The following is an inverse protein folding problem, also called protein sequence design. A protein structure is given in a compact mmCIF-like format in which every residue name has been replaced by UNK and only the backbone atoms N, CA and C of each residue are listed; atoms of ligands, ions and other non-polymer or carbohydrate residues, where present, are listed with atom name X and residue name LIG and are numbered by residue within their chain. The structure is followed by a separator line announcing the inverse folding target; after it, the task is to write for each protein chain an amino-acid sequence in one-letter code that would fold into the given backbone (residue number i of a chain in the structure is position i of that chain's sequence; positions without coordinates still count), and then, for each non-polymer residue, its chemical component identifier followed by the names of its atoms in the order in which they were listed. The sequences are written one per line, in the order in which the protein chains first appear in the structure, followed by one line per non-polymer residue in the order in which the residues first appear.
data_IF_273544641753
#
_entry.id   IF_273544641753
#
_cell.length_a   1.000
_cell.length_b   1.000
_cell.length_c   1.000
_cell.angle_alpha   90.00
_cell.angle_beta   90.00
_cell.angle_gamma   90.00
#
_symmetry.space_group_name_H-M   'P 1'
#
loop_
_entity.id
_entity.type
_entity.pdbx_description
1 polymer ?
#
# COMPACT_ATOMS: atom_id res chain seq x y z
N UNK A 1 9.12 1.12 -11.73
CA UNK A 1 8.57 0.56 -12.66
C UNK A 1 7.30 0.60 -13.22
N UNK A 2 6.34 0.80 -13.70
CA UNK A 2 5.20 0.65 -14.17
C UNK A 2 4.82 -0.78 -14.41
N UNK A 3 3.77 -0.89 -13.75
CA UNK A 3 2.89 -2.26 -14.16
C UNK A 3 3.12 -2.78 -15.74
N UNK A 4 3.72 -3.85 -16.19
CA UNK A 4 4.03 -4.29 -17.30
C UNK A 4 2.17 -4.57 -18.07
N UNK A 5 2.26 -4.27 -19.61
CA UNK A 5 0.99 -4.87 -20.24
C UNK A 5 1.65 -5.50 -21.25
N UNK A 6 0.77 -5.97 -21.54
CA UNK A 6 0.85 -6.44 -23.20
C UNK A 6 0.84 -5.59 -24.34
N UNK A 7 1.48 -5.76 -25.32
CA UNK A 7 1.41 -4.55 -26.37
C UNK A 7 0.44 -4.14 -26.94
N UNK A 8 -1.14 -5.21 -27.01
CA UNK A 8 -1.45 -5.43 -27.63
C UNK A 8 -2.86 -4.32 -27.23
N UNK A 9 -2.75 -4.58 -25.74
CA UNK A 9 -3.38 -3.94 -24.55
C UNK A 9 -2.99 -2.33 -24.73
N UNK A 10 -1.43 -2.00 -24.30
CA UNK A 10 -1.02 -0.53 -24.81
C UNK A 10 -1.57 -0.26 -26.04
N UNK A 11 -1.28 -0.50 -27.09
CA UNK A 11 -2.19 -0.15 -28.47
C UNK A 11 -3.57 -0.17 -28.28
N UNK A 12 -4.29 -0.70 -27.46
CA UNK A 12 -5.62 -0.18 -27.34
C UNK A 12 -6.44 0.57 -26.42
N UNK A 13 -5.08 0.81 -25.10
CA UNK A 13 -5.23 1.95 -24.25
C UNK A 13 -5.09 3.52 -25.02
N UNK A 14 -4.06 3.09 -26.25
CA UNK A 14 -3.71 4.71 -26.60
C UNK A 14 -4.78 4.76 -28.12
N UNK A 15 -5.65 3.96 -28.48
CA UNK A 15 -6.30 3.61 -29.77
C UNK A 15 -7.90 4.78 -29.21
N UNK A 16 -7.90 5.39 -30.35
CA UNK A 16 -9.47 6.25 -30.43
C UNK A 16 -10.78 5.67 -31.22
N UNK A 17 -11.74 5.57 -31.06
CA UNK A 17 -12.04 5.12 -29.79
C UNK A 17 -11.85 3.95 -28.55
N UNK A 18 -11.56 4.06 -27.34
CA UNK A 18 -11.33 3.05 -26.98
C UNK A 18 -12.27 2.49 -26.42
N UNK A 19 -12.49 1.12 -25.33
CA UNK A 19 -13.25 -0.16 -25.58
C UNK A 19 -12.98 -0.62 -24.14
N UNK A 20 -13.01 0.18 -22.99
CA UNK A 20 -12.93 -0.22 -21.75
C UNK A 20 -13.45 -1.50 -20.88
N UNK A 21 -12.40 -2.03 -20.52
CA UNK A 21 -12.56 -3.57 -19.92
C UNK A 21 -12.46 -3.45 -18.29
N UNK A 22 -13.34 -3.94 -17.62
CA UNK A 22 -13.25 -4.34 -16.16
C UNK A 22 -13.48 -5.75 -15.99
N UNK A 23 -12.60 -6.34 -15.20
CA UNK A 23 -12.70 -7.43 -14.69
C UNK A 23 -12.65 -7.50 -13.18
N UNK A 24 -13.49 -8.12 -12.71
CA UNK A 24 -13.73 -8.70 -10.97
C UNK A 24 -13.71 -10.19 -10.73
N UNK A 25 -12.61 -10.48 -10.27
CA UNK A 25 -12.67 -12.28 -9.87
C UNK A 25 -12.36 -12.57 -8.38
N UNK A 26 -13.49 -13.45 -8.09
CA UNK A 26 -13.70 -13.71 -6.44
C UNK A 26 -13.03 -14.76 -6.74
N UNK A 27 -11.64 -14.75 -5.85
CA UNK A 27 -11.12 -15.77 -5.04
C UNK A 27 -11.23 -16.02 -3.70
N UNK A 28 -11.75 -17.35 -3.65
CA UNK A 28 -11.96 -18.19 -1.95
C UNK A 28 -10.25 -18.07 -1.37
N UNK A 29 -10.79 -17.62 -0.30
CA UNK A 29 -9.63 -17.00 0.71
C UNK A 29 -9.05 -18.22 1.15
N UNK A 30 -9.58 -19.50 1.24
CA UNK A 30 -9.19 -20.41 2.25
C UNK A 30 -8.60 -21.64 1.34
N UNK A 31 -9.01 -21.88 0.07
CA UNK A 31 -8.76 -22.67 -0.67
C UNK A 31 -7.84 -22.57 -1.98
N UNK A 32 -7.80 -20.82 -2.24
CA UNK A 32 -7.19 -20.45 -3.52
C UNK A 32 -8.19 -20.95 -4.61
N UNK A 33 -8.76 -21.52 -4.47
CA UNK A 33 -9.98 -22.38 -5.58
C UNK A 33 -11.21 -22.32 -5.87
N UNK A 34 -11.78 -21.19 -6.36
CA UNK A 34 -13.35 -20.87 -6.43
C UNK A 34 -13.32 -19.77 -7.15
N UNK A 35 -13.11 -19.62 -8.73
CA UNK A 35 -13.29 -18.34 -9.17
C UNK A 35 -14.62 -18.17 -10.10
N UNK A 36 -15.45 -16.99 -9.04
CA UNK A 36 -16.50 -16.30 -9.34
C UNK A 36 -16.31 -15.00 -10.37
N UNK A 37 -16.47 -15.09 -11.70
CA UNK A 37 -16.50 -13.98 -12.65
C UNK A 37 -17.53 -13.79 -12.93
N UNK A 38 -18.11 -12.19 -12.26
CA UNK A 38 -18.97 -11.36 -12.09
C UNK A 38 -19.51 -10.40 -13.38
N UNK A 39 -18.26 -10.37 -13.92
CA UNK A 39 -18.08 -9.24 -14.50
C UNK A 39 -17.60 -9.71 -15.93
N UNK A 40 -18.55 -10.34 -16.93
CA UNK A 40 -17.93 -10.81 -18.16
C UNK A 40 -18.09 -9.95 -19.37
N UNK A 41 -17.21 -10.35 -20.15
CA UNK A 41 -17.20 -9.07 -21.27
C UNK A 41 -18.35 -9.29 -22.45
N UNK A 42 -19.62 -10.08 -22.03
CA UNK A 42 -20.80 -9.85 -22.65
C UNK A 42 -21.88 -9.13 -22.41
N UNK A 43 -22.24 -8.46 -23.14
CA UNK A 43 -23.70 -7.23 -22.33
C UNK A 43 -25.12 -8.54 -21.80
N UNK A 44 -25.07 -9.37 -22.78
CA UNK A 44 -25.84 -10.31 -21.48
C UNK A 44 -25.76 -11.21 -20.63
N UNK A 45 -24.57 -11.25 -20.34
CA UNK A 45 -23.66 -11.70 -18.95
C UNK A 45 -23.19 -10.37 -18.02
N UNK A 46 -22.82 -9.60 -18.74
CA UNK A 46 -22.07 -8.66 -17.54
C UNK A 46 -23.29 -7.86 -16.45
N UNK A 47 -22.98 -8.09 -15.42
CA UNK A 47 -23.55 -7.80 -14.14
C UNK A 47 -22.82 -6.60 -13.36
N UNK A 48 -22.08 -5.99 -13.68
CA UNK A 48 -21.58 -4.70 -13.47
C UNK A 48 -22.23 -3.61 -13.99
N UNK A 49 -22.82 -2.83 -12.85
CA UNK A 49 -23.35 -1.44 -12.90
C UNK A 49 -22.59 -0.49 -11.89
N UNK A 50 -21.88 -0.48 -11.35
CA UNK A 50 -20.61 0.25 -10.68
C UNK A 50 -19.81 0.14 -10.43
N UNK A 51 -18.53 0.45 -10.43
CA UNK A 51 -17.37 0.49 -9.29
C UNK A 51 -16.60 1.57 -9.33
N UNK A 52 -16.27 1.98 -7.75
CA UNK A 52 -15.77 2.78 -7.59
C UNK A 52 -14.35 2.02 -6.98
N UNK A 53 -13.33 2.49 -7.13
CA UNK A 53 -12.00 1.75 -6.80
C UNK A 53 -11.10 2.90 -6.09
N UNK A 54 -10.55 2.73 -4.56
CA UNK A 54 -9.58 4.09 -4.41
C UNK A 54 -8.59 3.42 -3.46
N UNK A 55 -7.65 4.14 -4.15
CA UNK A 55 -6.26 2.94 -3.77
C UNK A 55 -5.03 4.10 -3.37
N UNK A 56 -5.03 4.29 -1.64
CA UNK A 56 -4.73 4.77 -0.86
C UNK A 56 -3.00 4.51 -0.45
N UNK A 57 -1.74 5.07 0.07
CA UNK A 57 -0.70 4.35 0.72
C UNK A 57 -0.64 3.14 1.84
N UNK A 58 -2.10 3.98 2.79
CA UNK A 58 -2.23 2.87 3.79
C UNK A 58 -3.73 2.71 3.97
N UNK A 59 -4.87 2.49 3.18
CA UNK A 59 -6.19 2.59 2.81
C UNK A 59 -6.29 2.40 1.24
N UNK A 60 -6.92 1.35 1.27
CA UNK A 60 -7.50 0.92 0.08
C UNK A 60 -8.67 0.25 0.09
N UNK A 61 -9.79 0.73 -0.61
CA UNK A 61 -11.22 0.35 -1.07
C UNK A 61 -11.92 0.34 -1.87
N UNK A 62 -13.13 -0.34 -2.02
CA UNK A 62 -14.04 -0.54 -3.13
C UNK A 62 -15.27 -1.21 -3.05
N UNK A 63 -16.13 -0.26 -3.62
CA UNK A 63 -17.37 -0.47 -3.92
C UNK A 63 -18.28 -1.24 -5.07
N UNK A 64 -18.62 -2.08 -4.97
CA UNK A 64 -19.25 -2.67 -6.51
C UNK A 64 -21.14 -2.74 -6.43
N UNK A 65 -21.35 -2.61 -7.60
CA UNK A 65 -23.11 -3.05 -7.25
C UNK A 65 -22.66 -3.79 -8.90
N UNK A 66 -23.63 -5.11 -8.43
CA UNK A 66 -23.97 -5.85 -9.59
C UNK A 66 -25.75 -5.90 -9.46
N UNK A 67 -25.85 -6.39 -10.70
CA UNK A 67 -27.24 -6.58 -11.27
C UNK A 67 -27.24 -8.03 -10.97
N UNK A 68 -28.57 -8.48 -10.38
CA UNK A 68 -29.09 -9.76 -9.44
C UNK A 68 -30.64 -9.66 -9.35
N UNK A 69 -30.81 -9.73 -10.69
CA UNK A 69 -32.21 -10.22 -11.51
C UNK A 69 -32.38 -11.32 -11.51
N UNK A 70 -31.50 -12.21 -11.45
CA UNK A 70 -31.97 -13.81 -11.79
C UNK A 70 -31.78 -14.51 -10.19
N UNK A 71 -30.97 -13.65 -9.49
CA UNK A 71 -31.21 -14.21 -7.63
C UNK A 71 -29.56 -15.18 -7.54
N UNK A 72 -28.81 -15.22 -8.76
CA UNK A 72 -27.94 -16.10 -9.15
C UNK A 72 -26.34 -15.87 -8.12
N UNK A 73 -26.40 -14.40 -7.69
CA UNK A 73 -25.15 -13.56 -7.44
C UNK A 73 -24.92 -14.81 -5.51
N UNK A 74 -23.84 -15.75 -5.43
CA UNK A 74 -23.72 -16.51 -4.38
C UNK A 74 -23.45 -15.44 -3.08
N UNK A 75 -23.17 -15.93 -1.80
CA UNK A 75 -22.32 -15.12 -0.48
C UNK A 75 -21.06 -14.92 -1.02
N UNK A 76 -20.71 -13.95 -1.07
CA UNK A 76 -19.27 -13.65 -1.67
C UNK A 76 -18.40 -13.20 -0.82
N UNK A 77 -19.32 -13.07 0.58
CA UNK A 77 -18.40 -12.46 2.00
C UNK A 77 -17.15 -13.58 2.09
N UNK A 78 -15.96 -13.10 2.64
CA UNK A 78 -14.54 -13.72 2.67
C UNK A 78 -13.97 -14.10 1.45
N UNK A 79 -14.53 -14.07 0.60
CA UNK A 79 -13.52 -13.99 -0.93
C UNK A 79 -12.84 -12.85 -0.70
N UNK A 80 -11.39 -12.98 -1.83
CA UNK A 80 -10.65 -12.03 -2.27
C UNK A 80 -11.43 -11.75 -3.29
N UNK A 81 -11.19 -10.04 -4.03
CA UNK A 81 -11.34 -10.22 -5.57
C UNK A 81 -10.33 -9.46 -5.74
N UNK A 82 -10.24 -9.51 -6.81
CA UNK A 82 -9.24 -9.16 -8.42
C UNK A 82 -9.56 -8.39 -9.04
N UNK A 83 -9.41 -7.07 -8.84
CA UNK A 83 -9.97 -5.98 -9.59
C UNK A 83 -9.17 -5.95 -10.80
N UNK A 84 -9.67 -6.04 -12.09
CA UNK A 84 -8.82 -5.84 -13.41
C UNK A 84 -9.31 -4.80 -14.71
N UNK A 85 -8.42 -4.07 -14.89
CA UNK A 85 -8.35 -3.09 -15.59
C UNK A 85 -7.65 -3.25 -17.04
N UNK A 86 -8.57 -2.98 -17.80
CA UNK A 86 -8.29 -2.86 -19.66
C UNK A 86 -8.69 -2.39 -20.42
N UNK A 87 -8.88 -2.62 -21.78
CA UNK A 87 -9.23 -2.91 -22.98
C UNK A 87 -9.61 -3.96 -23.34
N UNK A 88 -10.78 -3.84 -24.74
CA UNK A 88 -10.78 -4.70 -25.74
C UNK A 88 -9.67 -4.68 -26.87
N UNK A 89 -8.71 -5.59 -26.90
CA UNK A 89 -7.85 -5.89 -27.98
C UNK A 89 -7.87 -6.07 -29.20
N UNK A 90 -9.17 -6.61 -29.16
CA UNK A 90 -9.53 -7.07 -30.73
C UNK A 90 -9.43 -6.89 -32.34
N UNK A 91 -9.33 -5.43 -32.17
CA UNK A 91 -8.83 -4.33 -32.89
C UNK A 91 -7.39 -4.32 -33.28
N UNK A 92 -6.80 -5.00 -32.27
CA UNK A 92 -5.05 -4.00 -32.09
C UNK A 92 -4.05 -5.77 -32.26
N UNK A 93 -4.78 -6.83 -32.36
CA UNK A 93 -3.97 -8.12 -32.95
C UNK A 93 -4.40 -9.05 -31.17
N UNK A 94 -5.01 -8.50 -30.53
CA UNK A 94 -5.23 -9.19 -29.24
C UNK A 94 -6.19 -10.66 -29.15
N UNK A 95 -6.54 -11.31 -28.96
CA UNK A 95 -7.62 -12.29 -28.50
C UNK A 95 -8.88 -11.47 -27.58
N UNK A 96 -8.65 -10.41 -27.34
CA UNK A 96 -10.54 -10.05 -26.93
C UNK A 96 -10.32 -9.18 -25.63
N UNK A 97 -10.53 -9.43 -24.93
CA UNK A 97 -10.81 -8.47 -23.70
C UNK A 97 -9.64 -8.86 -22.50
N UNK A 98 -8.31 -7.78 -22.38
CA UNK A 98 -7.09 -8.25 -21.61
C UNK A 98 -7.52 -7.12 -20.51
N UNK A 99 -6.81 -7.18 -19.20
CA UNK A 99 -6.81 -6.46 -18.39
C UNK A 99 -5.97 -6.88 -17.40
N UNK A 100 -5.24 -5.82 -16.11
CA UNK A 100 -3.86 -6.06 -15.68
C UNK A 100 -4.75 -5.80 -14.30
N UNK A 101 -4.23 -6.97 -13.02
CA UNK A 101 -4.87 -7.23 -11.97
C UNK A 101 -4.46 -5.91 -11.07
N UNK A 102 -5.24 -5.35 -10.38
CA UNK A 102 -4.74 -4.47 -8.92
C UNK A 102 -4.30 -5.41 -7.93
N UNK A 103 -3.97 -5.17 -6.45
CA UNK A 103 -4.29 -5.41 -5.40
C UNK A 103 -5.36 -6.37 -5.31
N UNK A 104 -5.41 -7.33 -4.44
CA UNK A 104 -6.54 -7.73 -3.77
C UNK A 104 -7.13 -7.48 -2.84
N UNK A 105 -8.67 -7.52 -2.71
CA UNK A 105 -9.31 -6.75 -1.82
C UNK A 105 -10.19 -7.51 -1.20
N UNK A 106 -10.66 -7.60 0.14
CA UNK A 106 -11.33 -8.29 0.64
C UNK A 106 -12.95 -8.44 0.76
N UNK A 107 -13.05 -9.20 0.62
CA UNK A 107 -15.04 -8.98 0.97
C UNK A 107 -15.82 -9.02 1.87
N UNK A 108 -15.64 -7.51 2.49
CA UNK A 108 -16.03 -7.15 4.07
C UNK A 108 -17.70 -7.53 4.01
N UNK A 109 -18.50 -6.75 3.21
CA UNK A 109 -19.82 -7.11 3.54
C UNK A 109 -20.76 -7.14 1.99
N UNK A 110 -21.84 -7.52 1.87
CA UNK A 110 -23.13 -7.80 0.66
C UNK A 110 -23.70 -7.73 1.52
N UNK A 111 -24.85 -6.50 0.47
CA UNK A 111 -26.08 -6.24 0.64
C UNK A 111 -27.00 -6.49 -0.36
N UNK A 112 -27.97 -7.15 -0.44
CA UNK A 112 -29.48 -7.38 -1.53
C UNK A 112 -30.07 -6.13 -1.65
N UNK A 113 -29.90 -5.30 -2.38
CA UNK A 113 -31.10 -4.45 -2.49
C UNK A 113 -32.17 -4.63 -3.07
N UNK A 114 -33.18 -4.66 -2.69
CA UNK A 114 -34.45 -5.30 -3.89
C UNK A 114 -35.43 -3.27 -3.59
N UNK A 115 -35.49 -3.24 -5.21
CA UNK A 115 -36.83 -1.85 -5.21
C UNK A 115 -37.87 -2.79 -6.57
N UNK A 116 -38.86 -2.21 -6.79
CA UNK A 116 -40.05 -3.01 -7.38
C UNK A 116 -39.31 -3.10 -8.84
N UNK A 117 -39.22 -4.07 -9.76
CA UNK A 117 -38.34 -4.33 -11.14
C UNK A 117 -36.77 -4.24 -10.84
N UNK A 118 -35.73 -4.19 -10.04
CA UNK A 118 -34.66 -4.29 -9.50
C UNK A 118 -34.24 -4.84 -8.57
N UNK A 119 -33.20 -5.61 -8.99
CA UNK A 119 -32.54 -6.35 -7.77
C UNK A 119 -31.42 -6.27 -7.96
N UNK A 120 -30.07 -5.70 -7.05
CA UNK A 120 -28.98 -4.95 -6.77
C UNK A 120 -28.26 -5.70 -5.93
N UNK A 121 -27.24 -6.38 -5.58
CA UNK A 121 -26.11 -6.75 -4.55
C UNK A 121 -24.71 -5.62 -4.68
N UNK A 122 -24.98 -5.36 -3.39
CA UNK A 122 -23.80 -4.25 -3.04
C UNK A 122 -22.87 -4.99 -2.73
N UNK A 123 -21.48 -4.62 -2.85
CA UNK A 123 -20.34 -4.93 -2.08
C UNK A 123 -19.20 -4.30 -1.66
N UNK A 124 -19.11 -4.07 -0.63
CA UNK A 124 -17.97 -3.19 0.48
C UNK A 124 -16.66 -4.10 0.06
N UNK A 125 -15.64 -3.79 -0.13
CA UNK A 125 -14.20 -4.08 -0.17
C UNK A 125 -13.48 -3.30 0.48
N UNK A 126 -12.10 -4.37 0.96
CA UNK A 126 -11.39 -3.88 1.92
C UNK A 126 -9.88 -4.07 1.65
N UNK A 127 -8.80 -2.98 1.71
CA UNK A 127 -7.34 -3.27 0.77
C UNK A 127 -6.63 -3.86 1.72
N UNK A 128 -5.74 -4.93 1.32
CA UNK A 128 -5.06 -5.47 2.38
C UNK A 128 -3.74 -4.53 3.28
N UNK A 129 -4.04 -3.37 3.78
CA UNK A 129 -3.58 -2.65 4.66
C UNK A 129 -4.64 -2.90 5.82
N UNK A 130 -6.12 -2.51 5.38
CA UNK A 130 -7.20 -2.77 6.40
C UNK A 130 -7.08 -3.96 7.10
N UNK A 131 -6.61 -4.87 6.37
CA UNK A 131 -6.91 -6.73 6.84
C UNK A 131 -5.70 -6.78 7.39
N UNK A 132 -4.26 -6.10 7.78
CA UNK A 132 -3.42 -5.98 8.32
C UNK A 132 -3.81 -5.07 9.74
N UNK A 133 -4.51 -4.19 9.59
CA UNK A 133 -5.36 -3.50 10.90
C UNK A 133 -5.94 -3.83 11.85
N UNK A 134 -6.58 -5.19 10.95
CA UNK A 134 -7.93 -6.05 12.04
C UNK A 134 -7.01 -7.14 12.28
N UNK A 135 -5.40 -7.81 11.97
CA UNK A 135 -4.74 -8.55 12.44
C UNK A 135 -3.95 -7.98 14.05
N UNK A 136 -4.55 -9.10 14.65
CA UNK A 136 -3.94 -9.06 16.03
C UNK A 136 -2.62 -10.36 16.18
N UNK A 137 -1.69 -9.43 16.38
CA UNK A 137 -0.17 -10.06 16.36
C UNK A 137 -0.10 -10.85 17.83
N UNK A 138 -0.65 -12.17 17.98
CA UNK A 138 -0.66 -13.12 19.19
C UNK A 138 0.41 -14.10 19.43
N UNK A 139 1.61 -14.21 18.46
CA UNK A 139 2.57 -15.00 18.82
C UNK A 139 3.94 -14.25 18.10
N UNK A 140 5.18 -14.39 18.21
CA UNK A 140 6.26 -14.32 17.36
C UNK A 140 7.32 -15.40 17.79
N UNK A 141 7.99 -15.99 16.45
CA UNK A 141 8.79 -16.62 16.66
C UNK A 141 8.65 -18.82 17.26
N UNK A 142 6.83 -18.23 17.03
CA UNK A 142 6.82 -19.88 18.01
C UNK A 142 6.63 -20.49 19.46
N UNK A 143 7.31 -19.21 19.99
CA UNK A 143 7.42 -19.29 20.96
C UNK A 143 5.62 -18.88 21.80
N UNK A 144 4.90 -19.54 21.77
CA UNK A 144 3.93 -19.96 22.40
C UNK A 144 4.70 -19.83 23.53
N UNK A 145 4.50 -19.14 25.13
CA UNK A 145 5.19 -19.14 25.66
C UNK A 145 4.22 -20.45 26.72
N UNK A 146 4.84 -21.05 27.25
CA UNK A 146 4.28 -22.26 27.79
C UNK A 146 4.57 -22.04 29.58
N UNK A 147 3.73 -21.72 30.38
CA UNK A 147 3.46 -21.72 31.88
C UNK A 147 4.23 -22.97 32.39
N UNK A 148 4.16 -24.29 31.94
CA UNK A 148 4.09 -25.49 32.22
C UNK A 148 3.52 -26.39 32.84
N UNK A 149 1.78 -25.88 32.67
CA UNK A 149 1.01 -26.39 33.17
C UNK A 149 -0.43 -26.25 32.61
N UNK A 150 -0.82 -25.60 31.77
CA UNK A 150 -1.71 -25.78 30.78
C UNK A 150 -1.76 -24.99 29.41
N UNK A 151 -1.92 -25.63 28.26
CA UNK A 151 -1.53 -24.95 26.48
C UNK A 151 -2.01 -23.54 26.48
N UNK A 152 -1.18 -22.78 25.78
CA UNK A 152 -1.34 -21.46 25.24
C UNK A 152 -2.01 -20.43 25.95
N UNK A 153 -1.23 -19.49 26.52
CA UNK A 153 -1.60 -18.19 27.33
C UNK A 153 -1.75 -17.33 26.02
N UNK A 154 -2.87 -16.67 25.96
CA UNK A 154 -3.46 -15.58 25.37
C UNK A 154 -1.92 -14.39 25.33
N UNK A 155 -2.04 -13.38 24.24
CA UNK A 155 -0.69 -12.33 24.14
C UNK A 155 -0.80 -11.25 25.16
N UNK A 156 -0.54 -11.13 26.53
CA UNK A 156 -0.33 -10.35 27.67
C UNK A 156 1.02 -9.88 27.80
N UNK A 157 1.70 -9.94 26.76
CA UNK A 157 3.22 -9.44 27.29
C UNK A 157 4.26 -8.87 26.38
N UNK A 158 4.30 -7.71 26.69
CA UNK A 158 5.64 -6.31 25.68
C UNK A 158 6.23 -7.82 25.15
N UNK A 159 6.59 -8.05 23.44
CA UNK A 159 7.74 -8.06 22.84
C UNK A 159 8.30 -7.50 22.18
N UNK A 160 9.86 -7.88 22.15
CA UNK A 160 10.52 -6.54 22.00
C UNK A 160 11.46 -7.24 20.72
N UNK A 161 11.36 -6.89 19.40
CA UNK A 161 12.41 -7.51 18.66
C UNK A 161 13.62 -6.89 19.01
N UNK A 162 14.65 -8.09 19.21
CA UNK A 162 16.32 -7.53 18.92
C UNK A 162 16.81 -8.28 18.05
N UNK A 163 18.15 -7.67 17.26
CA UNK A 163 18.87 -8.45 16.30
C UNK A 163 17.94 -8.65 15.24
N UNK A 164 16.60 -7.78 14.69
CA UNK A 164 16.66 -8.36 13.82
C UNK A 164 16.36 -6.94 13.15
N UNK A 165 16.45 -6.67 11.32
CA UNK A 165 16.20 -5.66 10.68
C UNK A 165 14.85 -5.17 10.49
N UNK A 166 14.15 -4.03 10.33
CA UNK A 166 13.38 -3.70 9.98
C UNK A 166 12.40 -4.34 8.45
N UNK A 167 13.08 -4.81 7.54
CA UNK A 167 13.02 -5.85 6.93
C UNK A 167 12.45 -7.53 7.18
N UNK A 168 13.01 -7.86 8.08
CA UNK A 168 13.03 -9.04 8.94
C UNK A 168 11.41 -9.07 9.25
N UNK A 169 11.20 -7.82 10.29
CA UNK A 169 9.66 -7.53 10.96
C UNK A 169 9.25 -8.01 9.68
N UNK A 170 9.23 -7.30 8.77
CA UNK A 170 8.07 -6.86 7.82
C UNK A 170 8.02 -7.87 7.42
N UNK A 171 8.66 -9.14 6.76
CA UNK A 171 9.04 -10.27 6.42
C UNK A 171 7.96 -10.95 7.45
N UNK A 172 8.29 -11.35 8.32
CA UNK A 172 7.80 -12.30 9.55
C UNK A 172 6.22 -11.60 9.46
N UNK A 173 5.68 -10.82 9.81
CA UNK A 173 4.10 -9.92 9.80
C UNK A 173 3.66 -10.21 8.68
N UNK A 174 4.46 -10.03 7.12
CA UNK A 174 3.29 -10.20 5.91
C UNK A 174 3.75 -11.63 5.39
N UNK A 175 4.64 -12.40 5.83
CA UNK A 175 4.87 -13.99 5.40
C UNK A 175 4.26 -14.61 6.17
N UNK A 176 4.45 -15.00 7.49
CA UNK A 176 4.19 -15.57 8.89
C UNK A 176 2.74 -15.34 9.42
N UNK A 177 2.72 -14.26 9.96
CA UNK A 177 0.95 -13.57 10.24
C UNK A 177 0.25 -13.61 9.56
N UNK A 178 0.18 -13.22 8.01
CA UNK A 178 -1.11 -12.55 7.14
C UNK A 178 -0.94 -14.08 5.67
N UNK A 179 0.37 -14.77 5.64
CA UNK A 179 0.36 -15.71 4.90
C UNK A 179 0.09 -14.87 3.43
N UNK A 180 1.08 -13.71 2.95
CA UNK A 180 1.02 -12.93 1.79
C UNK A 180 2.39 -13.39 1.65
N UNK A 181 2.99 -12.63 -0.11
CA UNK A 181 4.53 -12.81 -0.17
C UNK A 181 4.91 -11.38 -0.05
N UNK A 182 5.92 -11.35 0.69
CA UNK A 182 6.68 -10.53 0.56
C UNK A 182 7.99 -10.12 -0.46
N UNK A 183 7.77 -9.55 -1.37
CA UNK A 183 8.54 -9.74 -2.83
C UNK A 183 10.14 -9.09 -2.38
N UNK A 184 11.07 -9.90 -2.46
CA UNK A 184 12.15 -9.48 -2.33
C UNK A 184 13.07 -8.15 -2.49
N UNK A 185 13.65 -7.18 -1.60
CA UNK A 185 14.27 -6.01 -1.60
C UNK A 185 14.82 -5.56 -2.67
N UNK A 186 15.24 -6.13 -3.39
CA UNK A 186 16.35 -5.68 -4.39
C UNK A 186 16.52 -4.60 -4.99
N UNK A 187 16.83 -3.78 -5.70
CA UNK A 187 17.64 -2.51 -5.60
C UNK A 187 17.14 -0.93 -4.79
N UNK A 188 15.69 -1.64 -4.16
CA UNK A 188 14.77 -0.83 -2.82
C UNK A 188 15.28 -0.42 -1.86
N UNK A 189 16.43 -0.93 -1.31
CA UNK A 189 16.94 -0.42 -0.01
C UNK A 189 17.42 1.24 0.11
N UNK A 190 16.72 1.64 1.26
CA UNK A 190 17.06 2.54 1.58
C UNK A 190 18.51 3.01 2.54
N UNK A 191 18.70 2.17 2.63
CA UNK A 191 19.88 1.66 3.75
C UNK A 191 19.59 2.22 5.15
N UNK A 192 18.43 1.54 5.50
CA UNK A 192 17.61 1.65 6.80
C UNK A 192 16.78 0.18 6.89
N UNK A 193 16.27 0.41 5.87
CA UNK A 193 15.54 -0.92 5.84
C UNK A 193 16.00 -2.26 5.96
N UNK A 194 17.06 -2.55 5.43
CA UNK A 194 18.09 -3.35 5.88
C UNK A 194 18.91 -4.08 6.55
N UNK A 195 19.66 -2.65 7.41
CA UNK A 195 20.67 -2.19 8.02
C UNK A 195 20.55 -2.09 9.36
N UNK A 196 19.82 -1.05 9.94
CA UNK A 196 19.00 -0.75 11.06
C UNK A 196 18.27 -1.64 11.77
N UNK A 197 18.94 -2.01 12.69
CA UNK A 197 18.43 -2.70 13.88
C UNK A 197 18.34 -1.89 15.20
N UNK A 198 16.75 -2.04 15.52
CA UNK A 198 16.47 -0.93 16.43
C UNK A 198 15.44 -1.98 17.89
N UNK A 199 15.27 -1.93 18.68
CA UNK A 199 14.38 -2.39 19.93
C UNK A 199 12.69 -1.97 19.58
N UNK A 200 12.25 -2.78 18.61
CA UNK A 200 11.11 -2.36 18.06
C UNK A 200 10.08 -3.46 19.31
N UNK A 201 9.26 -2.60 20.05
CA UNK A 201 8.36 -3.24 21.12
C UNK A 201 7.26 -3.53 20.30
N UNK A 202 6.46 -4.29 20.62
CA UNK A 202 5.02 -4.60 20.34
C UNK A 202 4.11 -4.70 21.80
N UNK A 203 2.82 -4.67 21.28
CA UNK A 203 1.69 -5.09 22.55
C UNK A 203 2.22 -4.00 23.96
N UNK A 204 3.09 -2.98 23.97
CA UNK A 204 3.06 -1.88 24.81
C UNK A 204 1.72 -1.45 25.61
N UNK A 205 0.85 -2.01 25.03
CA UNK A 205 -0.67 -1.36 25.60
C UNK A 205 -1.54 -2.13 25.53
N UNK A 206 -1.09 -3.41 24.99
CA UNK A 206 -2.23 -4.69 25.13
C UNK A 206 -2.45 -4.33 23.78
N UNK A 207 -2.34 -5.82 22.86
CA UNK A 207 -2.71 -5.66 22.02
C UNK A 207 -2.86 -5.00 21.00
N UNK A 208 -1.58 -4.73 20.02
CA UNK A 208 -1.46 -4.10 19.02
C UNK A 208 -1.72 -5.12 17.19
N UNK A 209 -2.43 -4.39 16.48
CA UNK A 209 -2.77 -4.69 14.78
C UNK A 209 -1.48 -4.88 14.39
N UNK A 210 -1.25 -5.58 13.66
CA UNK A 210 -0.06 -6.16 12.45
C UNK A 210 -0.01 -4.94 11.65
N UNK A 211 -1.18 -4.16 11.25
CA UNK A 211 -0.91 -2.60 10.73
C UNK A 211 -0.42 -1.56 11.23
N UNK A 212 -0.78 -1.44 12.65
CA UNK A 212 -0.02 -0.33 13.50
C UNK A 212 1.51 -0.72 13.41
N UNK A 213 2.13 -2.02 13.47
CA UNK A 213 3.31 -2.11 13.72
C UNK A 213 4.48 -2.01 12.67
N UNK A 214 3.34 -2.52 11.25
CA UNK A 214 4.17 -2.00 10.20
C UNK A 214 4.13 -0.82 9.29
N UNK A 215 3.18 0.33 10.39
CA UNK A 215 3.01 1.71 10.04
C UNK A 215 3.97 2.02 10.75
N UNK A 216 4.40 1.80 11.85
CA UNK A 216 5.32 2.49 12.66
C UNK A 216 6.84 2.06 12.07
N UNK A 217 7.37 0.69 11.64
CA UNK A 217 8.65 0.31 11.35
C UNK A 217 8.62 1.47 9.38
N UNK A 218 7.60 1.26 8.94
CA UNK A 218 7.65 1.89 7.47
C UNK A 218 7.48 3.41 7.44
N UNK A 219 7.32 4.32 9.04
CA UNK A 219 7.71 5.19 8.97
C UNK A 219 8.63 6.03 9.81
N UNK A 220 9.43 5.05 9.84
CA UNK A 220 11.20 4.82 10.46
C UNK A 220 11.88 4.97 9.37
N UNK A 221 11.21 4.52 8.03
CA UNK A 221 12.40 4.28 6.57
C UNK A 221 11.77 5.51 5.76
N UNK A 222 12.59 5.68 4.62
CA UNK A 222 12.21 5.91 3.50
C UNK A 222 11.18 5.32 2.31
N UNK A 223 10.86 3.75 2.93
CA UNK A 223 10.02 3.10 2.00
C UNK A 223 8.40 3.06 2.56
N UNK A 224 8.14 2.82 1.16
CA UNK A 224 6.38 2.74 1.66
C UNK A 224 6.27 1.10 0.73
N UNK A 225 4.81 0.64 1.38
CA UNK A 225 4.39 -0.44 1.16
C UNK A 225 3.57 -0.60 -0.11
N UNK A 226 4.15 -1.22 -1.31
CA UNK A 226 2.67 -1.14 -2.67
C UNK A 226 2.37 -2.76 -2.67
N UNK A 227 1.22 -2.56 -2.59
CA UNK A 227 0.17 -3.92 -2.07
C UNK A 227 -0.20 -4.11 -3.65
N UNK A 228 0.08 -5.54 -4.14
CA UNK A 228 -0.09 -6.24 -5.98
C UNK A 228 -0.69 -7.15 -6.02
N UNK A 229 -1.73 -8.07 -6.93
CA UNK A 229 -2.12 -8.88 -7.10
C UNK A 229 -1.45 -10.00 -7.05
N UNK A 230 -2.23 -11.25 -6.68
CA UNK A 230 -1.91 -12.40 -5.88
C UNK A 230 -1.39 -12.57 -4.20
N UNK A 231 -1.70 -11.54 -3.84
CA UNK A 231 -1.34 -11.29 -2.62
C UNK A 231 0.23 -11.10 -1.69
N UNK A 232 0.75 -10.19 -3.27
CA UNK A 232 2.48 -9.57 -3.09
C UNK A 232 2.56 -8.41 -2.73
N UNK A 233 3.36 -8.20 -1.52
CA UNK A 233 3.60 -6.87 -1.06
C UNK A 233 4.64 -6.47 -1.42
N UNK A 234 5.11 -5.78 -2.52
CA UNK A 234 6.48 -4.64 -2.66
C UNK A 234 7.13 -3.73 -1.51
N UNK A 235 8.30 -3.61 -1.16
CA UNK A 235 8.84 -2.48 -0.50
C UNK A 235 9.29 -1.41 -1.40
N UNK A 236 8.91 -0.11 -1.52
CA UNK A 236 9.14 1.21 -2.79
C UNK A 236 9.95 2.30 -2.22
N UNK A 237 10.82 2.47 -2.85
CA UNK A 237 11.90 3.12 -2.26
C UNK A 237 12.11 4.50 -3.31
N UNK A 238 11.64 5.28 -3.43
CA UNK A 238 10.90 6.89 -4.60
C UNK A 238 12.25 7.19 -4.60
N UNK A 239 13.31 7.56 -5.73
CA UNK A 239 14.02 8.24 -5.52
C UNK A 239 14.19 9.55 -6.56
N UNK A 240 14.61 10.57 -6.39
CA UNK A 240 14.68 11.88 -7.51
C UNK A 240 15.44 11.20 -8.83
N UNK A 241 16.65 10.47 -9.14
CA UNK A 241 16.98 9.68 -10.00
C UNK A 241 16.00 8.55 -10.61
N UNK A 242 15.15 7.86 -10.06
CA UNK A 242 14.24 7.00 -10.71
C UNK A 242 14.26 7.46 -12.22
N UNK A 243 14.34 6.61 -12.78
CA UNK A 243 13.37 6.52 -14.23
C UNK A 243 11.83 6.87 -14.09
N UNK A 244 11.24 8.36 -15.35
CA UNK A 244 9.67 8.32 -15.35
C UNK A 244 9.31 6.66 -15.57
N UNK A 245 8.16 6.39 -15.12
CA UNK A 245 7.83 5.41 -15.41
C UNK A 245 6.31 5.25 -16.22
N UNK A 246 5.68 7.28 -16.19
CA UNK A 246 4.54 7.05 -17.15
C UNK A 246 4.85 8.68 -17.68
N UNK A 247 4.58 8.93 -18.56
CA UNK A 247 4.45 10.58 -19.59
C UNK A 247 3.35 10.53 -19.85
N UNK A 248 2.30 11.68 -19.37
CA UNK A 248 1.02 12.52 -19.55
C UNK A 248 1.10 13.65 -20.02
N UNK A 249 0.54 13.95 -21.58
CA UNK A 249 0.73 15.10 -22.24
C UNK A 249 -0.64 15.60 -21.87
N UNK A 250 -0.32 17.21 -22.28
CA UNK A 250 -1.43 17.90 -22.67
C UNK A 250 -2.17 17.93 -24.49
N UNK A 251 -1.19 17.83 -24.93
CA UNK A 251 -1.97 17.79 -26.55
C UNK A 251 -1.16 16.66 -27.43
N UNK A 252 -1.30 15.30 -26.85
CA UNK A 252 -0.89 14.10 -28.22
C UNK A 252 -1.18 13.23 -26.92
N UNK A 253 -1.02 11.63 -27.64
CA UNK A 253 -1.73 10.77 -26.96
C UNK A 253 -0.87 10.51 -25.56
N UNK A 254 -1.69 9.62 -24.54
CA UNK A 254 -1.31 9.75 -22.87
C UNK A 254 -1.88 11.17 -22.52
N UNK A 255 -2.94 11.66 -22.78
CA UNK A 255 -3.60 13.33 -22.62
C UNK A 255 -3.88 13.00 -21.58
N UNK A 256 -4.07 14.26 -20.34
CA UNK A 256 -4.72 14.23 -19.01
C UNK A 256 -6.09 15.81 -19.69
N UNK A 257 -6.95 15.62 -18.70
CA UNK A 257 -7.93 16.63 -18.97
C UNK A 257 -7.30 17.61 -17.64
N UNK A 258 -7.38 17.51 -16.60
CA UNK A 258 -6.73 18.64 -15.63
C UNK A 258 -5.69 17.73 -14.93
N UNK A 259 -5.00 18.93 -14.29
CA UNK A 259 -3.52 19.07 -13.32
C UNK A 259 -3.43 19.97 -12.85
N UNK A 260 -3.07 19.80 -11.48
CA UNK A 260 -2.92 20.78 -10.55
C UNK A 260 -1.88 20.02 -9.42
N UNK A 261 -1.22 20.99 -9.10
CA UNK A 261 -0.22 20.78 -7.59
C UNK A 261 -0.37 21.58 -6.77
N UNK A 262 0.06 21.54 -5.66
CA UNK A 262 -0.10 22.07 -4.20
C UNK A 262 0.94 22.09 -3.37
N UNK A 263 1.77 22.77 -2.92
CA UNK A 263 2.55 22.40 -1.67
C UNK A 263 1.70 22.57 -0.09
N UNK A 264 2.06 21.32 0.53
CA UNK A 264 1.65 21.85 1.97
C UNK A 264 3.01 22.36 3.23
N UNK A 265 2.72 23.04 3.43
CA UNK A 265 3.29 24.29 4.07
C UNK A 265 3.32 23.57 5.64
N UNK A 266 2.73 22.70 5.92
CA UNK A 266 2.31 22.61 7.47
C UNK A 266 3.26 21.03 7.65
N UNK A 267 3.94 20.66 6.69
CA UNK A 267 4.78 19.00 6.79
C UNK A 267 5.89 19.29 7.98
N UNK A 268 5.87 18.51 8.83
CA UNK A 268 7.50 18.90 9.07
C UNK A 268 8.76 18.95 8.92
N UNK A 269 9.52 19.93 8.96
CA UNK A 269 10.36 20.03 8.29
C UNK A 269 11.69 20.44 9.33
N UNK A 270 11.75 20.03 10.40
CA UNK A 270 12.86 20.10 11.43
C UNK A 270 12.45 18.48 12.60
N UNK A 271 13.06 17.61 12.08
CA UNK A 271 13.38 16.52 12.74
C UNK A 271 14.02 16.80 14.39
N UNK A 272 13.62 15.59 15.10
CA UNK A 272 15.02 15.62 16.09
C UNK A 272 14.37 13.98 16.61
N UNK A 273 15.72 13.33 16.46
CA UNK A 273 15.55 12.29 16.99
C UNK A 273 16.42 11.86 18.28
N UNK A 274 15.62 11.11 19.41
CA UNK A 274 16.89 10.85 20.50
C UNK A 274 16.81 9.04 20.49
N UNK A 275 18.36 8.56 20.86
CA UNK A 275 18.41 7.38 21.04
C UNK A 275 19.12 7.56 22.80
N UNK A 276 20.08 6.27 22.71
CA UNK A 276 20.88 5.91 23.91
C UNK A 276 21.97 5.35 23.85
N UNK A 277 23.33 5.95 24.25
CA UNK A 277 24.71 5.61 23.97
C UNK A 277 24.77 3.97 24.81
N UNK A 278 24.12 4.11 25.68
CA UNK A 278 24.45 2.78 26.81
C UNK A 278 23.61 2.43 27.75
N UNK A 279 22.93 1.07 27.09
CA UNK A 279 21.76 0.57 28.03
C UNK A 279 22.57 0.40 29.80
N UNK A 280 23.53 0.19 30.12
CA UNK A 280 23.54 -0.18 31.34
C UNK A 280 24.71 1.25 32.21
N UNK A 281 24.12 2.23 31.89
CA UNK A 281 25.13 3.22 32.40
C UNK A 281 24.26 3.45 33.68
N UNK A 282 24.75 4.27 35.03
CA UNK A 282 24.19 4.68 36.01
C UNK A 282 23.25 5.49 36.00
N UNK A 283 23.48 6.29 34.88
CA UNK A 283 22.76 7.85 34.66
C UNK A 283 21.49 7.50 33.24
N UNK A 284 20.41 7.28 33.38
CA UNK A 284 19.73 7.27 32.11
C UNK A 284 19.88 8.59 31.32
N UNK A 285 19.74 9.59 31.73
CA UNK A 285 19.58 10.59 31.52
C UNK A 285 21.14 11.70 30.79
N UNK A 286 22.28 11.09 31.48
CA UNK A 286 23.35 10.93 30.97
C UNK A 286 23.51 10.73 29.39
N UNK A 287 23.14 9.55 29.27
CA UNK A 287 23.43 8.70 27.69
C UNK A 287 22.20 9.25 26.95
N UNK A 288 21.87 10.35 26.55
CA UNK A 288 21.01 10.40 25.18
C UNK A 288 21.18 10.74 24.49
N UNK A 289 21.58 10.41 23.11
CA UNK A 289 22.08 10.98 21.60
C UNK A 289 21.03 11.88 21.45
N UNK A 290 20.91 13.16 20.81
CA UNK A 290 20.43 13.53 20.27
C UNK A 290 20.84 13.94 18.66
N UNK A 291 20.33 13.71 18.08
CA UNK A 291 20.85 13.98 16.30
C UNK A 291 19.31 15.12 15.42
N UNK A 292 19.49 15.91 14.73
CA UNK A 292 17.96 16.63 14.12
C UNK A 292 18.49 16.55 12.54
N UNK A 293 17.67 16.62 11.82
CA UNK A 293 17.74 16.85 10.49
C UNK A 293 16.55 18.23 10.05
N UNK A 294 17.23 19.51 9.12
CA UNK A 294 16.67 20.30 9.03
C UNK A 294 16.30 21.02 7.58
N UNK A 295 14.89 21.07 7.02
CA UNK A 295 15.21 21.71 5.62
C UNK A 295 14.31 23.03 5.93
N UNK A 296 14.80 24.13 6.44
CA UNK A 296 13.50 24.96 6.85
C UNK A 296 14.11 26.04 5.59
N UNK A 297 13.63 26.41 4.76
CA UNK A 297 13.86 27.51 3.85
C UNK A 297 13.41 28.44 4.30
N UNK A 298 14.13 29.97 4.14
CA UNK A 298 14.38 31.19 4.63
C UNK A 298 12.97 31.93 5.28
N UNK A 299 11.76 31.29 4.46
CA UNK A 299 10.50 31.80 4.75
C UNK A 299 9.41 30.84 5.31
N UNK A 300 9.87 30.21 5.82
CA UNK A 300 8.84 28.91 6.29
C UNK A 300 8.73 28.86 7.78
N UNK A 301 7.67 28.36 8.17
CA UNK A 301 7.86 28.04 9.74
C UNK A 301 8.02 27.06 10.05
N UNK A 302 9.12 26.59 11.39
CA UNK A 302 9.44 25.70 11.88
C UNK A 302 8.49 24.68 12.19
N UNK A 303 8.38 23.51 11.95
CA UNK A 303 7.31 22.68 12.06
C UNK A 303 8.21 21.66 12.72
N UNK A 304 8.16 21.42 13.73
CA UNK A 304 8.95 20.20 14.67
C UNK A 304 8.88 19.20 14.77
N UNK A 305 9.48 18.13 14.71
CA UNK A 305 8.85 16.55 14.68
C UNK A 305 9.86 15.75 15.66
N UNK A 306 9.13 15.27 17.04
CA UNK A 306 10.16 14.58 17.66
C UNK A 306 10.29 13.16 17.96
N UNK A 307 11.32 12.29 17.62
CA UNK A 307 10.95 11.10 17.40
C UNK A 307 11.77 10.35 18.30
N UNK A 308 11.64 9.09 18.63
CA UNK A 308 12.18 8.13 20.20
C UNK A 308 12.82 6.93 19.53
N UNK A 309 13.95 7.02 19.24
CA UNK A 309 15.00 5.46 18.64
C UNK A 309 15.38 4.91 20.34
N UNK A 310 14.88 4.14 20.45
CA UNK A 310 15.54 4.00 21.93
C UNK A 310 16.68 2.56 21.55
N UNK A 311 16.38 2.06 20.81
CA UNK A 311 17.19 0.66 20.42
C UNK A 311 18.76 1.08 19.19
N UNK A 312 18.53 2.52 19.28
CA UNK A 312 19.55 3.17 18.41
C UNK A 312 20.49 3.38 19.02
N UNK A 313 22.28 2.94 19.04
CA UNK A 313 23.34 3.12 20.27
C UNK A 313 24.73 3.68 19.43
N UNK A 314 23.98 4.62 18.37
CA UNK A 314 25.30 5.51 18.01
C UNK A 314 24.63 6.92 17.36
N UNK A 315 25.65 7.76 17.55
CA UNK A 315 25.06 9.30 16.92
C UNK A 315 24.69 9.03 15.49
N UNK A 316 25.46 8.22 14.65
CA UNK A 316 25.62 8.11 13.21
C UNK A 316 24.00 7.26 12.73
N UNK A 317 23.75 6.12 13.79
CA UNK A 317 22.34 5.70 13.43
C UNK A 317 21.21 6.96 13.14
N UNK A 318 21.40 7.62 14.44
CA UNK A 318 20.40 8.48 15.20
C UNK A 318 20.46 10.05 13.91
N UNK A 319 21.25 9.95 13.44
CA UNK A 319 21.29 11.15 12.43
C UNK A 319 20.60 10.48 11.49
N UNK A 320 21.44 9.13 10.22
CA UNK A 320 20.60 8.72 9.06
C UNK A 320 19.04 8.41 9.41
N UNK A 321 18.70 8.22 10.56
CA UNK A 321 17.12 8.01 10.96
C UNK A 321 16.50 9.52 11.02
N UNK A 322 17.32 10.40 11.22
CA UNK A 322 16.70 11.41 11.66
C UNK A 322 16.68 12.34 9.82
N UNK A 323 17.91 11.98 8.97
CA UNK A 323 17.71 12.07 7.80
C UNK A 323 16.73 11.50 7.17
N UNK A 324 16.46 9.95 7.06
CA UNK A 324 15.06 9.56 6.68
C UNK A 324 14.24 9.88 6.64
N UNK A 325 13.58 10.53 8.08
CA UNK A 325 12.48 10.73 8.42
C UNK A 325 12.27 12.37 7.89
N UNK A 326 13.15 13.43 7.85
CA UNK A 326 12.85 14.34 6.99
C UNK A 326 12.36 13.87 5.81
N UNK A 327 13.54 13.29 5.05
CA UNK A 327 13.38 12.69 3.38
C UNK A 327 11.71 12.61 3.04
N UNK A 328 11.28 11.50 3.49
CA UNK A 328 10.16 10.99 3.82
C UNK A 328 9.11 12.17 3.93
N UNK A 329 9.06 13.04 4.69
CA UNK A 329 8.17 13.99 4.85
C UNK A 329 8.08 14.96 3.58
N UNK A 330 9.55 15.21 3.19
CA UNK A 330 9.87 15.73 2.18
C UNK A 330 9.18 15.82 0.84
N UNK A 331 8.88 14.03 0.21
CA UNK A 331 8.23 13.23 -0.38
C UNK A 331 6.82 13.89 -0.33
N UNK A 332 6.32 14.06 0.84
CA UNK A 332 4.52 14.63 1.31
C UNK A 332 4.35 15.64 0.90
N UNK A 333 5.48 16.61 0.97
CA UNK A 333 5.02 18.15 0.65
C UNK A 333 4.25 18.61 -0.04
N UNK A 334 4.38 17.84 -1.64
CA UNK A 334 3.85 18.11 -3.02
C UNK A 334 2.99 17.17 -2.75
N UNK A 335 1.42 17.75 -2.68
CA UNK A 335 0.86 16.85 -3.35
C UNK A 335 0.07 17.49 -4.38
N UNK A 336 -0.90 16.71 -5.66
CA UNK A 336 -1.54 17.08 -7.01
C UNK A 336 -2.50 16.31 -7.02
N UNK A 337 -3.75 16.72 -8.26
CA UNK A 337 -4.78 16.37 -8.94
C UNK A 337 -4.07 15.92 -10.48
N UNK A 338 -3.82 14.58 -11.14
CA UNK A 338 -4.31 14.51 -12.28
C UNK A 338 -5.56 13.87 -12.86
N UNK A 339 -6.26 14.01 -13.68
CA UNK A 339 -7.27 13.44 -13.82
C UNK A 339 -7.36 13.22 -16.02
N UNK A 340 -7.00 11.77 -16.05
CA UNK A 340 -6.43 11.11 -17.12
C UNK A 340 -7.29 10.29 -17.68
N UNK A 341 -8.24 9.99 -18.96
CA UNK A 341 -8.55 8.63 -19.31
C UNK A 341 -7.81 7.16 -18.53
N UNK A 342 -8.97 6.38 -18.11
CA UNK A 342 -8.49 5.04 -17.99
C UNK A 342 -7.07 4.46 -18.21
N UNK A 343 -5.75 4.53 -17.34
CA UNK A 343 -4.59 3.55 -17.69
C UNK A 343 -4.21 2.65 -16.67
N UNK A 344 -4.16 1.21 -17.20
CA UNK A 344 -3.99 -0.02 -16.12
C UNK A 344 -2.76 0.31 -16.12
N UNK A 345 -1.52 0.91 -16.43
CA UNK A 345 -0.13 0.86 -15.86
C UNK A 345 -0.06 1.61 -15.14
N UNK A 346 -0.91 2.92 -14.29
CA UNK A 346 -0.41 3.46 -13.14
C UNK A 346 -0.44 2.94 -11.89
N UNK A 347 0.50 2.41 -11.34
CA UNK A 347 0.42 1.93 -9.34
C UNK A 347 0.61 3.19 -8.70
N UNK A 348 0.39 2.81 -6.92
CA UNK A 348 1.02 4.04 -6.52
C UNK A 348 2.68 3.78 -6.24
N UNK A 349 2.81 5.07 -5.62
CA UNK A 349 4.07 4.80 -5.89
C UNK A 349 4.58 5.58 -7.32
N UNK A 350 4.15 5.48 -8.69
CA UNK A 350 4.86 5.35 -9.49
C UNK A 350 5.45 6.96 -9.80
N UNK A 351 6.46 7.16 -10.56
CA UNK A 351 6.66 8.44 -11.22
C UNK A 351 6.25 8.91 -12.24
N UNK A 352 5.60 9.96 -11.87
CA UNK A 352 4.65 10.29 -13.29
C UNK A 352 5.26 12.07 -14.21
N UNK A 353 5.68 12.07 -15.23
CA UNK A 353 6.10 12.97 -16.00
C UNK A 353 4.79 13.80 -16.60
N UNK A 354 4.24 15.18 -16.01
CA UNK A 354 3.39 15.91 -16.98
C UNK A 354 3.99 16.94 -17.51
N UNK A 355 3.92 16.92 -18.76
CA UNK A 355 3.87 17.68 -20.27
C UNK A 355 2.77 18.46 -19.99
N UNK A 356 2.49 19.73 -19.88
CA UNK A 356 1.59 20.92 -20.29
C UNK A 356 2.19 21.98 -21.58
N UNK A 357 1.66 21.88 -22.78
CA UNK A 357 1.70 22.89 -23.54
C UNK A 357 0.43 23.69 -23.60
N UNK A 358 -0.40 23.97 -22.64
CA UNK A 358 -1.57 24.85 -22.87
C UNK A 358 -0.65 26.19 -22.44
N UNK A 359 -0.06 26.59 -23.41
CA UNK A 359 -0.25 28.35 -22.74
C UNK A 359 1.58 28.76 -23.34
N UNK A 360 2.03 27.62 -24.17
CA UNK A 360 3.26 28.29 -24.79
C UNK A 360 3.44 28.53 -25.98
#
# INVERSE_FOLDING_TARGET
MARSISAELQTAQDSSPRKPYIKAVFVDAASGENTYDMVQSTPSTNRLVYLRHDEFPYDSSAFIILRNNDLTIPNLKGHYVEIGYGDNTTAHGGSGNESSPTARLWVEDQQFISRPGVLACRITLEGMTRRLMRKIILTVDGETASDGISGIIPPDWNYKWTGKTYYQILEYIIETEMGWTLLPLGDQDDGIINTTIDEVEINREAFEYAGVVVARIMNLTKCYLRYKAGLEVEVRFPQDDDAVDEEFYSNQHHYFYDYNEKDAVLVPNFIIVYGNEDVEADDPWANVITRSASDVRTNEQKVVELIHAGGLRTGAEIQNLADAILQRYQAQTTSGLLLTPHDARMELFDRALIVDSRGS
#
